data_IF_544869043638
#
_entry.id   IF_544869043638
#
_cell.length_a   1.000
_cell.length_b   1.000
_cell.length_c   1.000
_cell.angle_alpha   90.00
_cell.angle_beta   90.00
_cell.angle_gamma   90.00
#
_symmetry.space_group_name_H-M   'P 1'
#
loop_
_entity.id
_entity.type
_entity.pdbx_description
1 polymer ?
#
# COMPACT_ATOMS: atom_id res chain seq x y z
N UNK A 1 -18.80 11.67 -14.55
CA UNK A 1 -18.08 11.16 -14.58
C UNK A 1 -17.74 10.21 -13.06
N UNK A 2 -18.16 9.32 -13.28
CA UNK A 2 -17.48 8.67 -11.37
C UNK A 2 -15.80 8.32 -11.23
N UNK A 3 -15.46 9.44 -10.79
CA UNK A 3 -13.92 8.93 -10.84
C UNK A 3 -13.80 7.75 -9.23
N UNK A 4 -13.25 6.97 -10.70
CA UNK A 4 -12.72 5.73 -9.32
C UNK A 4 -11.76 5.95 -8.75
N UNK A 5 -12.43 5.52 -7.51
CA UNK A 5 -11.50 6.07 -6.51
C UNK A 5 -10.56 4.88 -5.79
N UNK A 6 -9.16 5.24 -5.33
CA UNK A 6 -8.13 4.20 -5.24
C UNK A 6 -9.34 3.56 -3.98
N UNK A 7 -8.69 2.06 -3.70
CA UNK A 7 -9.43 1.54 -2.13
C UNK A 7 -8.67 2.51 -1.31
N UNK A 8 -9.32 3.05 -0.33
CA UNK A 8 -8.67 3.93 0.97
C UNK A 8 -7.55 2.87 1.39
N UNK A 9 -7.99 1.75 1.93
CA UNK A 9 -7.06 1.12 2.78
C UNK A 9 -5.71 0.75 2.11
N UNK A 10 -5.75 0.31 0.62
CA UNK A 10 -4.46 0.72 -0.11
C UNK A 10 -3.53 1.72 0.13
N UNK A 11 -4.04 3.14 0.12
CA UNK A 11 -3.26 4.34 0.33
C UNK A 11 -3.12 4.25 1.46
N UNK A 12 -3.90 4.31 2.41
CA UNK A 12 -3.17 4.27 3.98
C UNK A 12 -1.83 2.97 3.96
N UNK A 13 -2.27 2.27 3.55
CA UNK A 13 -0.97 1.11 3.50
C UNK A 13 0.10 1.38 3.07
N UNK A 14 0.05 2.29 1.80
CA UNK A 14 1.23 2.74 0.84
C UNK A 14 1.63 3.96 1.81
N UNK A 15 0.93 4.48 2.07
CA UNK A 15 1.75 6.17 3.03
C UNK A 15 2.30 5.78 4.27
N UNK A 16 1.48 4.57 4.81
CA UNK A 16 2.37 4.26 6.51
C UNK A 16 3.42 3.67 5.89
N UNK A 17 3.74 2.90 5.14
CA UNK A 17 4.68 2.04 4.29
C UNK A 17 5.46 3.49 4.10
N UNK A 18 5.31 4.15 2.90
CA UNK A 18 6.10 5.46 2.95
C UNK A 18 7.01 6.13 4.00
N UNK A 19 6.06 6.14 5.00
CA UNK A 19 6.70 6.93 6.04
C UNK A 19 7.63 6.35 7.44
N UNK A 20 7.33 4.97 7.15
CA UNK A 20 7.97 4.08 8.20
C UNK A 20 9.36 3.47 7.56
N UNK A 21 9.75 3.67 5.85
CA UNK A 21 10.45 2.67 5.42
C UNK A 21 10.20 1.30 5.88
N UNK A 22 9.48 0.81 6.45
CA UNK A 22 9.31 -0.90 6.82
C UNK A 22 7.91 -1.56 6.82
N UNK A 23 7.10 -2.13 5.94
CA UNK A 23 5.80 -2.84 6.19
C UNK A 23 5.86 -3.17 7.05
N UNK A 24 6.61 -3.55 8.14
CA UNK A 24 6.78 -4.23 9.86
C UNK A 24 6.17 -3.23 10.46
N UNK A 25 6.86 -1.92 10.54
CA UNK A 25 6.37 -0.71 11.39
C UNK A 25 4.89 0.08 10.58
N UNK A 26 4.49 -0.13 9.51
CA UNK A 26 3.43 0.25 8.53
C UNK A 26 1.80 -0.46 9.50
N UNK A 27 2.27 -1.84 9.34
CA UNK A 27 1.23 -2.61 10.12
C UNK A 27 1.29 -2.93 11.34
N UNK A 28 2.15 -2.38 12.54
CA UNK A 28 2.02 -2.39 13.65
C UNK A 28 0.96 -1.12 13.56
N UNK A 29 1.71 -0.15 13.06
CA UNK A 29 0.64 1.40 13.48
C UNK A 29 -0.81 1.30 12.71
N UNK A 30 -1.01 0.42 11.71
CA UNK A 30 -2.39 0.36 11.51
C UNK A 30 -3.23 -0.65 11.75
N UNK A 31 -2.40 -1.60 12.78
CA UNK A 31 -3.11 -2.74 13.53
C UNK A 31 -3.38 -3.99 12.96
N UNK A 32 -2.48 -4.38 11.66
CA UNK A 32 -2.82 -4.97 10.90
C UNK A 32 -1.45 -6.25 10.34
N UNK A 33 -1.41 -7.42 9.87
CA UNK A 33 -0.57 -8.02 9.29
C UNK A 33 0.02 -7.41 8.66
N UNK A 34 1.65 -7.79 8.49
CA UNK A 34 2.39 -7.59 7.55
C UNK A 34 2.31 -8.13 5.66
N UNK A 35 1.69 -9.08 6.24
CA UNK A 35 0.60 -9.85 4.98
C UNK A 35 0.02 -9.02 4.39
N UNK A 36 -1.15 -8.16 5.26
CA UNK A 36 -2.11 -7.52 4.78
C UNK A 36 -1.71 -6.26 4.21
N UNK A 37 -0.27 -5.43 4.62
CA UNK A 37 -0.20 -4.47 4.48
C UNK A 37 0.73 -4.74 2.49
N UNK A 38 1.22 -5.87 2.95
CA UNK A 38 1.68 -6.16 0.99
C UNK A 38 0.50 -6.29 0.38
N UNK A 39 -0.05 -6.84 0.19
CA UNK A 39 -1.31 -7.14 -0.33
C UNK A 39 -2.59 -6.16 -0.75
N UNK A 40 -2.86 -4.96 0.54
CA UNK A 40 -2.69 -3.80 -0.15
C UNK A 40 -1.90 -2.32 -1.17
N UNK A 41 -0.44 -2.85 -0.69
CA UNK A 41 0.04 -1.80 -1.55
C UNK A 41 -0.04 -2.50 -3.45
N UNK A 42 0.12 -4.24 -3.40
CA UNK A 42 -0.27 -4.74 -4.44
C UNK A 42 -1.32 -4.23 -5.07
N UNK A 43 -2.84 -4.43 -4.16
CA UNK A 43 -4.08 -3.65 -4.88
C UNK A 43 -4.05 -1.87 -5.23
N UNK A 44 -3.00 -1.83 -4.66
CA UNK A 44 -2.85 -0.04 -4.79
C UNK A 44 -2.26 0.17 -6.65
N UNK A 45 -1.24 -0.95 -6.61
CA UNK A 45 0.12 -0.65 -7.69
C UNK A 45 -0.95 -1.55 -9.03
N UNK A 46 -2.00 -2.77 -8.63
CA UNK A 46 -2.88 -3.39 -9.89
C UNK A 46 -3.99 -2.13 -10.15
N UNK A 47 -4.71 -1.25 -9.12
CA UNK A 47 -5.43 -0.04 -9.53
C UNK A 47 -4.55 1.56 -9.63
N UNK A 48 -3.53 1.23 -10.04
CA UNK A 48 -2.98 2.03 -10.94
C UNK A 48 -2.37 1.80 -12.43
N UNK A 49 -2.35 0.41 -12.69
CA UNK A 49 -1.93 -0.32 -13.75
C UNK A 49 -0.86 -0.93 -13.77
N UNK A 50 -0.13 -1.04 -12.78
CA UNK A 50 1.44 -1.38 -12.90
C UNK A 50 2.26 -0.91 -13.70
N UNK A 51 2.02 0.60 -14.35
CA UNK A 51 3.08 1.32 -14.47
C UNK A 51 4.16 1.77 -13.22
N UNK A 52 3.69 1.71 -11.84
CA UNK A 52 4.77 2.06 -10.65
C UNK A 52 4.88 0.53 -10.00
N UNK A 53 6.10 0.02 -9.74
CA UNK A 53 6.45 -0.88 -8.78
C UNK A 53 6.53 -0.32 -7.42
N UNK A 54 5.52 -0.07 -6.70
CA UNK A 54 5.18 0.42 -5.74
C UNK A 54 5.93 -0.78 -4.30
N UNK A 55 6.07 -2.08 -4.78
CA UNK A 55 6.97 -3.16 -4.04
C UNK A 55 8.36 -3.25 -4.02
N UNK A 56 8.90 -2.32 -5.17
CA UNK A 56 10.63 -2.53 -5.27
C UNK A 56 10.86 -1.25 -4.65
N UNK A 57 10.11 -0.41 -4.36
CA UNK A 57 10.63 0.95 -3.21
C UNK A 57 11.44 0.45 -2.03
N UNK A 58 11.31 -0.75 -1.40
CA UNK A 58 10.94 -1.37 -0.32
C UNK A 58 12.16 -2.27 0.20
N UNK A 59 12.63 -2.73 -1.07
CA UNK A 59 13.62 -4.01 -1.60
C UNK A 59 15.08 -3.57 -1.12
#
# INVERSE_FOLDING_TARGET
MTRKLPPLNAVRAFEAAGRHVSFTKAATELNVTHGAVSRQVALLESWLGGTVRLLEMWR
#
